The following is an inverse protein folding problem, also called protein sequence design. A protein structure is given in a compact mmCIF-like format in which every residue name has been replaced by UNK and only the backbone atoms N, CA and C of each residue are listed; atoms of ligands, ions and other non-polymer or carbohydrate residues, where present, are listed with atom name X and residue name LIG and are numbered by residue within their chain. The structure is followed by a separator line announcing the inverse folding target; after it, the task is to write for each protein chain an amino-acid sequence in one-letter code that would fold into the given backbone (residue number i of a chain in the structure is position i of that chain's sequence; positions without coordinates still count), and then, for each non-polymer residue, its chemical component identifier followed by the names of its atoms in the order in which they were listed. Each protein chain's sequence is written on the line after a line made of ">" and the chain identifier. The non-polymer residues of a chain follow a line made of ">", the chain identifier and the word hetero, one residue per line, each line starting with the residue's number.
data_IF_408388300976
#
_entry.id   IF_408388300976
#
_cell.length_a   1.000
_cell.length_b   1.000
_cell.length_c   1.000
_cell.angle_alpha   90.00
_cell.angle_beta   90.00
_cell.angle_gamma   90.00
#
_symmetry.space_group_name_H-M   'P 1'
#
loop_
_entity.id
_entity.type
_entity.pdbx_description
1 polymer ?
#
# COMPACT_ATOMS: atom_id res chain seq x y z
N UNK A 1 72.33 -22.20 -63.97
CA UNK A 1 72.55 -20.61 -64.36
C UNK A 1 71.44 -19.92 -63.47
N UNK A 2 70.99 -19.23 -63.01
CA UNK A 2 69.92 -18.28 -62.78
C UNK A 2 70.11 -16.92 -63.06
N UNK A 3 69.75 -16.52 -63.80
CA UNK A 3 69.60 -14.87 -64.01
C UNK A 3 68.97 -14.47 -62.93
N UNK A 4 69.38 -13.34 -61.85
CA UNK A 4 69.00 -12.68 -61.01
C UNK A 4 68.21 -13.22 -59.79
N UNK A 5 67.99 -14.70 -59.53
CA UNK A 5 68.34 -15.29 -58.04
C UNK A 5 66.45 -15.02 -57.65
N UNK A 6 65.38 -14.92 -58.91
CA UNK A 6 63.97 -15.57 -58.78
C UNK A 6 63.50 -16.47 -59.04
N UNK A 7 62.46 -16.99 -58.50
CA UNK A 7 61.83 -18.30 -59.12
C UNK A 7 61.32 -17.49 -60.35
N UNK A 8 60.94 -18.70 -61.47
CA UNK A 8 60.11 -18.52 -62.46
C UNK A 8 58.58 -17.75 -62.60
N UNK A 9 57.80 -17.99 -61.67
CA UNK A 9 56.47 -17.73 -61.67
C UNK A 9 56.59 -16.26 -60.77
N UNK A 10 57.22 -15.45 -60.90
CA UNK A 10 57.08 -14.10 -60.34
C UNK A 10 56.86 -13.40 -60.80
N UNK A 11 55.68 -12.69 -61.21
CA UNK A 11 55.32 -11.84 -61.88
C UNK A 11 54.94 -10.73 -61.28
N UNK A 12 56.18 -9.15 -61.45
CA UNK A 12 56.24 -8.49 -60.17
C UNK A 12 55.23 -7.37 -60.14
N UNK A 13 53.91 -7.14 -61.19
CA UNK A 13 52.42 -7.18 -61.12
C UNK A 13 51.88 -7.59 -59.35
N UNK A 14 52.19 -9.10 -59.39
CA UNK A 14 51.63 -9.66 -58.42
C UNK A 14 52.09 -9.02 -56.95
N UNK A 15 53.55 -8.46 -56.91
CA UNK A 15 53.69 -7.99 -55.31
C UNK A 15 52.98 -6.77 -54.79
N UNK A 16 52.73 -5.83 -56.30
CA UNK A 16 52.26 -4.81 -55.69
C UNK A 16 50.94 -4.60 -55.16
N UNK A 17 50.27 -5.21 -55.82
CA UNK A 17 48.43 -4.99 -55.13
C UNK A 17 48.17 -6.11 -53.99
N UNK A 18 48.80 -6.91 -54.05
CA UNK A 18 48.60 -8.16 -52.75
C UNK A 18 49.43 -7.24 -51.64
N UNK A 19 50.63 -6.37 -51.26
CA UNK A 19 51.22 -5.77 -50.39
C UNK A 19 50.41 -4.81 -50.38
N UNK A 20 48.99 -3.80 -50.63
CA UNK A 20 48.16 -2.76 -50.37
C UNK A 20 46.83 -3.30 -49.69
N UNK A 21 46.63 -4.73 -49.74
CA UNK A 21 46.06 -5.01 -48.46
C UNK A 21 45.98 -5.19 -47.40
N UNK A 22 47.52 -5.74 -47.00
CA UNK A 22 47.71 -5.96 -45.96
C UNK A 22 48.30 -4.37 -45.30
N UNK A 23 48.67 -3.95 -46.07
CA UNK A 23 48.75 -1.99 -45.13
C UNK A 23 47.85 -1.59 -45.19
N UNK A 24 46.27 -1.36 -46.13
CA UNK A 24 45.22 -0.97 -45.56
C UNK A 24 44.59 -1.48 -44.80
N UNK A 25 44.71 -2.77 -44.25
CA UNK A 25 44.34 -3.64 -43.14
C UNK A 25 44.79 -2.71 -41.72
N UNK A 26 45.79 -2.80 -41.77
CA UNK A 26 47.22 -2.44 -41.15
C UNK A 26 46.35 -0.67 -40.01
N UNK A 27 46.04 0.00 -41.46
CA UNK A 27 45.56 1.55 -41.49
C UNK A 27 44.51 1.37 -41.29
N UNK A 28 43.36 0.58 -41.32
CA UNK A 28 42.26 0.29 -40.44
C UNK A 28 42.09 0.21 -39.02
N UNK A 29 43.22 -0.46 -38.72
CA UNK A 29 43.38 -0.97 -37.33
C UNK A 29 44.03 0.39 -36.56
N UNK A 30 45.00 0.59 -36.82
CA UNK A 30 45.32 1.91 -36.09
C UNK A 30 44.35 3.15 -36.09
N UNK A 31 43.32 3.10 -37.21
CA UNK A 31 42.87 3.82 -37.04
C UNK A 31 41.41 3.98 -35.88
N UNK A 32 41.18 2.63 -36.23
CA UNK A 32 40.14 2.13 -35.07
C UNK A 32 40.85 2.11 -33.22
N UNK A 33 42.21 2.11 -33.28
CA UNK A 33 42.93 2.24 -32.40
C UNK A 33 42.72 4.06 -32.00
N UNK A 34 42.45 4.73 -32.79
CA UNK A 34 42.13 6.12 -32.51
C UNK A 34 40.86 6.64 -31.60
N UNK A 35 39.58 5.55 -31.80
CA UNK A 35 38.46 6.00 -31.12
C UNK A 35 38.66 5.96 -30.05
N UNK A 36 37.97 6.69 -28.63
CA UNK A 36 37.97 6.04 -27.36
C UNK A 36 36.90 5.35 -26.88
N UNK A 37 37.51 4.54 -26.10
CA UNK A 37 36.16 3.70 -25.72
C UNK A 37 34.99 4.49 -25.11
N UNK A 38 33.98 4.09 -25.71
CA UNK A 38 32.28 4.16 -25.51
C UNK A 38 32.61 4.48 -24.30
N UNK A 39 31.50 5.79 -23.68
CA UNK A 39 31.53 6.37 -22.42
C UNK A 39 30.84 4.97 -21.72
N UNK A 40 31.09 5.06 -20.88
CA UNK A 40 30.02 3.69 -19.56
C UNK A 40 28.51 4.49 -19.72
N UNK A 41 27.62 3.33 -20.29
CA UNK A 41 26.42 4.07 -19.94
C UNK A 41 26.31 4.50 -18.37
N UNK A 42 25.66 5.58 -17.74
CA UNK A 42 25.12 5.50 -16.62
C UNK A 42 24.18 4.39 -15.85
N UNK A 43 24.58 4.07 -14.53
CA UNK A 43 24.03 3.21 -13.80
C UNK A 43 22.66 3.17 -13.81
N UNK A 44 21.73 2.30 -14.10
CA UNK A 44 20.45 2.68 -13.35
C UNK A 44 20.11 2.89 -12.10
N UNK A 45 19.60 4.03 -11.74
CA UNK A 45 19.55 4.31 -10.44
C UNK A 45 17.97 3.35 -10.01
N UNK A 46 17.91 1.91 -8.83
CA UNK A 46 16.93 1.53 -8.70
C UNK A 46 16.39 2.66 -7.61
N UNK A 47 14.87 2.70 -7.60
CA UNK A 47 14.25 3.37 -6.78
C UNK A 47 14.45 2.54 -5.39
N UNK A 48 15.02 3.28 -4.56
CA UNK A 48 14.44 2.54 -3.10
C UNK A 48 12.72 2.42 -2.93
N UNK A 49 12.17 1.41 -3.10
CA UNK A 49 11.01 1.97 -2.45
C UNK A 49 10.09 2.20 -0.68
N UNK A 50 9.36 2.99 -0.53
CA UNK A 50 9.17 3.17 0.26
C UNK A 50 8.80 2.42 1.45
N UNK A 51 9.01 2.88 3.17
CA UNK A 51 8.69 1.84 4.04
C UNK A 51 7.35 1.26 3.51
N UNK A 52 6.83 0.12 4.13
CA UNK A 52 5.32 -0.45 4.19
C UNK A 52 4.74 0.24 5.38
N UNK A 53 3.03 0.64 5.07
CA UNK A 53 2.48 1.15 6.15
C UNK A 53 2.15 0.18 6.82
N UNK A 54 1.93 0.43 8.03
CA UNK A 54 1.24 -0.34 9.36
C UNK A 54 -0.45 -0.86 8.71
N UNK A 55 -0.74 -2.10 8.82
CA UNK A 55 -1.75 -2.43 8.83
C UNK A 55 -3.17 -1.53 9.46
N UNK A 56 -4.43 -1.21 9.43
CA UNK A 56 -5.53 -0.65 10.45
C UNK A 56 -6.09 -1.83 10.28
N UNK A 57 -6.47 -2.12 12.20
CA UNK A 57 -7.34 -2.90 12.83
C UNK A 57 -7.95 -2.73 13.36
N UNK A 58 -9.31 -3.27 13.50
CA UNK A 58 -10.30 -2.86 14.59
C UNK A 58 -9.98 -4.31 15.43
N UNK A 59 -9.85 -3.78 16.72
CA UNK A 59 -9.14 -5.25 17.95
C UNK A 59 -10.62 -5.50 18.61
N UNK A 60 -11.65 -4.31 19.33
CA UNK A 60 -12.64 -4.63 19.50
C UNK A 60 -13.42 -2.99 19.08
N UNK A 61 -14.70 -3.69 19.11
CA UNK A 61 -15.45 -5.52 19.45
C UNK A 61 -15.30 -6.75 18.52
N UNK A 62 -15.17 -7.97 18.78
CA UNK A 62 -15.17 -8.47 18.08
C UNK A 62 -16.25 -8.70 17.07
N UNK A 63 -16.07 -9.63 15.61
CA UNK A 63 -16.87 -9.48 14.94
C UNK A 63 -18.56 -10.25 15.38
N UNK A 64 -19.45 -9.76 14.45
CA UNK A 64 -20.83 -10.03 14.72
C UNK A 64 -20.84 -9.72 16.75
N UNK A 65 -20.77 -8.96 17.10
CA UNK A 65 -21.05 -8.71 18.30
C UNK A 65 -22.46 -8.23 18.53
N UNK A 66 -23.21 -8.44 19.60
CA UNK A 66 -24.83 -7.44 19.85
C UNK A 66 -24.18 -6.39 21.09
N UNK A 67 -24.90 -5.44 20.52
CA UNK A 67 -24.69 -4.37 21.94
C UNK A 67 -26.72 -4.32 22.52
N UNK A 68 -27.03 -3.58 23.07
CA UNK A 68 -28.14 -3.29 23.93
C UNK A 68 -27.96 -1.32 23.06
N UNK A 69 -28.77 -0.88 22.97
CA UNK A 69 -29.54 0.57 22.45
C UNK A 69 -28.50 1.53 23.23
N UNK A 70 -29.11 1.10 24.76
CA UNK A 70 -28.63 1.75 25.99
C UNK A 70 -27.10 1.38 26.54
N UNK A 71 -26.57 0.40 25.92
CA UNK A 71 -25.32 0.20 26.60
C UNK A 71 -24.40 -0.10 25.18
N UNK A 72 -24.08 0.88 24.39
CA UNK A 72 -23.22 0.85 22.87
C UNK A 72 -21.90 1.41 23.37
N UNK A 73 -20.82 0.12 23.46
CA UNK A 73 -19.04 -0.05 23.22
C UNK A 73 -18.43 1.28 23.00
N UNK A 74 -17.34 1.15 22.86
CA UNK A 74 -15.98 1.66 22.14
C UNK A 74 -15.89 0.52 20.96
N UNK A 75 -15.16 1.44 20.00
CA UNK A 75 -14.44 0.73 19.04
C UNK A 75 -12.99 1.26 19.14
N UNK A 76 -12.43 0.10 19.21
CA UNK A 76 -11.05 0.21 19.57
C UNK A 76 -10.50 -0.44 18.89
N UNK A 77 -8.63 0.13 18.10
CA UNK A 77 -8.41 -0.70 17.30
C UNK A 77 -6.56 -0.40 16.98
N UNK A 78 -5.76 -0.74 16.01
CA UNK A 78 -4.47 0.04 15.77
C UNK A 78 -4.33 0.38 14.11
N UNK A 79 -3.56 1.33 13.87
CA UNK A 79 -3.25 2.41 12.71
C UNK A 79 -1.77 2.04 12.49
N UNK A 80 -1.32 3.20 11.55
CA UNK A 80 -0.01 4.02 11.81
C UNK A 80 0.44 5.24 12.39
N UNK A 81 1.20 4.52 13.55
CA UNK A 81 1.66 6.38 14.35
C UNK A 81 1.43 7.13 13.26
N UNK A 82 0.95 8.75 14.12
CA UNK A 82 0.59 9.76 12.98
C UNK A 82 -0.31 9.72 11.59
N UNK A 83 -0.81 8.37 11.70
CA UNK A 83 -1.57 8.51 10.61
C UNK A 83 -3.42 9.54 11.16
N UNK A 84 -4.37 9.73 10.44
CA UNK A 84 -5.46 9.99 10.75
C UNK A 84 -6.36 8.59 10.37
N UNK A 85 -7.33 8.63 11.24
CA UNK A 85 -7.93 7.30 11.28
C UNK A 85 -9.43 7.97 11.21
N UNK A 86 -10.16 7.40 10.27
CA UNK A 86 -11.77 7.97 9.80
C UNK A 86 -12.29 6.72 10.38
N UNK A 87 -13.45 6.55 11.45
CA UNK A 87 -14.25 5.19 10.97
C UNK A 87 -15.80 5.86 10.44
N UNK A 88 -16.23 4.63 9.32
CA UNK A 88 -17.27 4.80 8.64
C UNK A 88 -18.41 4.08 9.29
N UNK A 89 -19.22 4.11 9.23
CA UNK A 89 -20.06 3.11 9.57
C UNK A 89 -21.59 2.81 8.19
N UNK A 90 -22.42 2.35 8.50
CA UNK A 90 -23.62 1.61 7.59
C UNK A 90 -24.33 1.09 7.83
N UNK A 91 -25.77 1.53 7.86
CA UNK A 91 -27.38 0.86 8.63
C UNK A 91 -27.36 -0.40 7.36
N UNK A 92 -27.34 -1.20 7.32
CA UNK A 92 -28.19 -2.37 6.81
C UNK A 92 -27.49 -2.72 4.77
N UNK A 93 -26.16 -2.16 4.90
CA UNK A 93 -25.49 -2.15 3.77
C UNK A 93 -25.61 -0.79 2.69
N UNK A 94 -25.84 0.02 3.34
CA UNK A 94 -26.17 1.71 2.61
C UNK A 94 -25.04 1.80 2.66
N UNK A 95 -25.00 3.43 2.12
CA UNK A 95 -24.20 4.18 1.16
C UNK A 95 -23.26 4.02 3.17
N UNK A 96 -21.65 3.92 3.11
CA UNK A 96 -20.77 4.48 4.39
C UNK A 96 -20.81 5.88 4.86
N UNK A 97 -21.01 6.39 6.10
CA UNK A 97 -21.51 7.58 6.47
C UNK A 97 -20.28 7.42 7.76
N UNK A 98 -19.41 8.67 7.75
CA UNK A 98 -18.43 8.99 8.76
C UNK A 98 -18.99 9.06 10.33
N UNK A 99 -18.36 8.24 11.31
CA UNK A 99 -18.51 9.03 12.44
C UNK A 99 -17.77 9.30 13.16
N UNK A 100 -17.02 9.55 12.47
CA UNK A 100 -15.50 10.70 12.91
C UNK A 100 -14.17 9.56 13.06
N UNK A 101 -13.02 11.20 13.18
CA UNK A 101 -11.81 11.52 12.24
C UNK A 101 -11.41 11.56 13.80
N UNK A 102 -10.00 10.95 14.13
CA UNK A 102 -9.02 11.46 14.71
C UNK A 102 -7.89 10.83 14.38
N UNK A 103 -6.20 11.83 15.02
CA UNK A 103 -5.10 11.52 14.70
C UNK A 103 -5.04 10.05 15.74
N UNK A 104 -3.84 9.04 15.43
CA UNK A 104 -3.14 7.88 15.96
C UNK A 104 -2.33 8.36 16.92
N UNK A 105 -2.24 8.57 17.94
CA UNK A 105 -1.08 8.51 18.87
C UNK A 105 0.35 7.40 18.91
N UNK A 106 1.77 8.00 19.03
CA UNK A 106 2.55 7.54 19.28
C UNK A 106 2.17 6.03 19.36
N UNK A 107 1.78 5.62 20.17
CA UNK A 107 1.13 4.11 20.42
C UNK A 107 0.19 2.94 19.64
N UNK A 108 0.11 3.75 18.69
CA UNK A 108 -0.51 3.06 17.25
C UNK A 108 -1.67 2.75 18.12
N UNK A 109 -2.65 3.59 18.58
CA UNK A 109 -3.80 3.09 19.31
C UNK A 109 -5.15 3.83 18.95
N UNK A 110 -6.12 3.34 18.46
CA UNK A 110 -7.14 4.54 18.37
C UNK A 110 -8.43 4.00 18.87
N UNK A 111 -9.45 4.84 19.52
CA UNK A 111 -10.64 4.40 19.97
C UNK A 111 -11.93 5.57 19.84
N UNK A 112 -13.47 5.34 19.06
CA UNK A 112 -14.32 5.52 19.20
C UNK A 112 -15.04 5.39 19.97
N UNK A 113 -15.92 6.41 20.56
CA UNK A 113 -17.22 5.88 21.23
C UNK A 113 -18.22 5.85 20.36
N UNK A 114 -18.99 4.77 20.20
CA UNK A 114 -20.37 4.77 19.33
C UNK A 114 -21.61 5.15 20.55
N UNK A 115 -22.27 6.31 19.56
CA UNK A 115 -23.41 6.22 20.31
C UNK A 115 -24.84 6.68 19.35
N UNK A 116 -25.78 7.02 20.00
CA UNK A 116 -27.19 6.96 19.21
C UNK A 116 -27.32 6.35 17.70
N UNK A 117 -26.89 5.26 17.78
CA UNK A 117 -27.36 4.23 17.20
C UNK A 117 -28.99 3.72 17.16
N UNK A 118 -29.64 3.90 16.19
CA UNK A 118 -30.95 2.97 16.24
C UNK A 118 -30.75 1.79 16.17
N UNK A 119 -31.25 0.61 16.78
CA UNK A 119 -31.65 -0.74 17.02
C UNK A 119 -31.93 -1.46 15.49
N UNK A 120 -30.43 -2.27 14.78
CA UNK A 120 -30.54 -2.47 13.54
C UNK A 120 -28.92 -3.32 13.35
N UNK A 121 -29.11 -3.98 12.34
CA UNK A 121 -27.59 -4.33 12.10
C UNK A 121 -26.75 -2.87 11.14
N UNK A 122 -25.17 -3.05 11.47
CA UNK A 122 -24.29 -2.24 10.98
C UNK A 122 -23.21 -2.97 10.61
N UNK A 123 -22.20 -2.11 9.68
CA UNK A 123 -20.98 -2.55 9.07
C UNK A 123 -20.30 -1.20 9.39
N UNK A 124 -19.08 -1.42 9.86
CA UNK A 124 -18.07 -0.70 10.38
C UNK A 124 -16.63 -0.54 9.44
N UNK A 125 -16.15 0.26 9.10
CA UNK A 125 -14.94 0.16 9.01
C UNK A 125 -13.52 0.55 9.45
N UNK A 126 -12.90 1.39 9.75
CA UNK A 126 -11.74 1.97 9.81
C UNK A 126 -10.61 2.16 8.78
N UNK A 127 -10.40 3.72 8.41
CA UNK A 127 -9.56 3.81 7.03
C UNK A 127 -8.27 4.65 7.56
N UNK A 128 -7.44 4.25 7.70
CA UNK A 128 -6.22 5.23 7.94
C UNK A 128 -5.60 6.07 7.16
N UNK A 129 -5.41 7.24 7.21
CA UNK A 129 -4.20 7.77 6.20
C UNK A 129 -2.94 8.72 6.61
N UNK A 130 -2.40 8.16 6.05
CA UNK A 130 -0.77 8.53 6.63
C UNK A 130 -0.44 9.98 6.23
N UNK A 131 0.22 10.73 6.77
CA UNK A 131 0.93 11.89 6.19
C UNK A 131 1.37 12.23 4.54
N UNK A 132 1.62 10.95 4.17
CA UNK A 132 2.16 10.85 2.49
C UNK A 132 1.21 10.51 1.42
N UNK A 133 -0.03 10.65 2.41
CA UNK A 133 -1.37 10.01 1.42
C UNK A 133 -1.71 9.05 1.17
N UNK A 134 -0.73 7.82 1.42
CA UNK A 134 -1.29 6.73 1.45
C UNK A 134 -2.04 6.11 2.68
N UNK A 135 -2.91 5.02 2.44
CA UNK A 135 -3.79 4.57 3.10
C UNK A 135 -3.64 3.08 3.59
N UNK A 136 -4.66 2.98 4.33
CA UNK A 136 -4.48 1.38 5.17
C UNK A 136 -6.22 1.46 5.60
N UNK A 137 -6.43 0.38 5.35
CA UNK A 137 -8.22 -0.06 5.98
C UNK A 137 -8.37 -1.57 6.82
N UNK A 138 -9.27 -1.41 7.21
CA UNK A 138 -9.56 -2.48 8.63
C UNK A 138 -10.32 -3.38 7.30
N UNK A 139 -10.60 -4.54 8.10
CA UNK A 139 -11.83 -5.65 7.46
C UNK A 139 -13.02 -4.68 8.05
N UNK A 140 -14.14 -5.47 7.17
CA UNK A 140 -15.54 -4.99 7.60
C UNK A 140 -15.77 -5.08 9.34
N UNK A 141 -16.22 -4.40 10.39
CA UNK A 141 -16.93 -5.10 11.10
C UNK A 141 -18.14 -4.67 11.45
N UNK A 142 -18.66 -6.67 11.35
CA UNK A 142 -19.99 -6.37 11.32
C UNK A 142 -20.96 -6.45 12.76
N UNK A 143 -21.57 -5.74 13.35
CA UNK A 143 -22.62 -5.71 14.49
C UNK A 143 -24.03 -5.61 14.57
N UNK A 144 -24.67 -5.84 15.75
CA UNK A 144 -26.18 -6.03 16.14
C UNK A 144 -26.85 -4.94 17.09
N UNK A 145 -27.45 -3.77 16.77
CA UNK A 145 -27.99 -3.29 17.78
C UNK A 145 -29.13 -3.52 18.29
N UNK A 146 -29.49 -4.66 19.41
CA UNK A 146 -30.90 -4.57 19.97
C UNK A 146 -31.25 -3.45 20.72
N UNK A 147 -33.04 -3.57 20.41
CA UNK A 147 -33.95 -2.04 21.20
C UNK A 147 -33.59 -2.72 22.67
N UNK A 148 -33.75 -1.77 23.67
CA UNK A 148 -33.72 -2.11 25.31
C UNK A 148 -35.31 -2.67 25.44
N UNK A 149 -35.01 -3.99 26.25
CA UNK A 149 -35.90 -4.48 26.80
C UNK A 149 -37.01 -4.04 27.07
N UNK A 150 -38.47 -3.32 26.77
CA UNK A 150 -39.68 -2.78 27.57
C UNK A 150 -39.47 -2.64 28.85
N UNK A 151 -39.28 -1.51 29.96
CA UNK A 151 -39.42 -1.67 31.02
C UNK A 151 -41.04 -2.32 31.45
N UNK A 152 -40.74 -3.80 32.47
CA UNK A 152 -42.25 -4.00 32.80
C UNK A 152 -42.80 -3.06 33.78
N UNK A 153 -44.18 -2.99 33.32
CA UNK A 153 -45.17 -2.04 34.03
C UNK A 153 -45.12 -3.07 35.78
N UNK A 154 -44.29 -1.51 36.55
CA UNK A 154 -44.35 -2.43 37.93
C UNK A 154 -45.76 -2.45 38.32
N UNK A 155 -46.28 -3.49 39.39
CA UNK A 155 -47.58 -3.51 39.76
C UNK A 155 -48.06 -2.71 40.43
N UNK A 156 -48.94 -1.76 40.10
CA UNK A 156 -49.59 -0.50 40.82
C UNK A 156 -49.41 -0.62 42.28
N UNK A 157 -48.91 -0.59 43.08
CA UNK A 157 -49.57 -0.59 44.58
C UNK A 157 -50.68 0.16 45.20
N UNK A 158 -51.63 -1.16 44.90
CA UNK A 158 -53.03 -0.15 45.33
C UNK A 158 -53.29 0.13 46.71
N UNK A 159 -53.08 1.46 46.85
CA UNK A 159 -53.32 2.51 47.95
C UNK A 159 -54.23 2.16 48.51
N UNK A 160 -54.39 1.49 49.23
CA UNK A 160 -55.85 1.20 50.06
C UNK A 160 -56.39 2.72 50.69
N UNK A 161 -57.42 3.10 50.18
CA UNK A 161 -57.98 4.03 50.46
C UNK A 161 -58.85 3.91 52.13
N UNK A 162 -57.99 3.72 53.16
CA UNK A 162 -58.38 3.71 54.73
C UNK A 162 -58.98 5.36 54.84
N UNK A 163 -60.74 4.89 55.56
CA UNK A 163 -61.65 5.59 56.22
C UNK A 163 -61.71 6.53 56.52
N UNK A 164 -62.08 7.80 56.92
CA UNK A 164 -62.69 8.32 57.74
C UNK A 164 -63.70 9.18 57.20
#
# INVERSE_FOLDING_TARGET
>A
MFANGKPRYWLGTYDRWHLLLPVAFLGVLAWLWTFPPAPALPEPVVPVAPPPIAATVIDSPPGNTHFRASRIGDVEGRAQPGSVVVLYYAPAQLALRELGRMEVPADGRYRFRLAGFAPQFYTLKAVAWTRDGRSSQSADLYLWIDADPRPTPSPATKRRKTAR
#
